data_IF_344851888663
#
_entry.id   IF_344851888663
#
_cell.length_a   1.000
_cell.length_b   1.000
_cell.length_c   1.000
_cell.angle_alpha   90.00
_cell.angle_beta   90.00
_cell.angle_gamma   90.00
#
_symmetry.space_group_name_H-M   'P 1'
#
loop_
_entity.id
_entity.type
_entity.pdbx_description
1 polymer ?
#
# COMPACT_ATOMS: atom_id res chain seq x y z
N UNK A 1 12.01 -12.32 -7.16
CA UNK A 1 11.72 -10.71 -7.70
C UNK A 1 10.21 -10.27 -7.20
N UNK A 2 10.30 -9.18 -6.28
CA UNK A 2 9.13 -8.63 -5.64
C UNK A 2 9.07 -7.34 -6.35
N UNK A 3 7.75 -7.99 -7.54
CA UNK A 3 6.68 -6.83 -8.13
C UNK A 3 5.92 -6.30 -6.87
N UNK A 4 5.95 -4.90 -7.22
CA UNK A 4 4.94 -4.16 -6.21
C UNK A 4 3.92 -3.61 -7.47
N UNK A 5 2.60 -4.13 -7.24
CA UNK A 5 1.52 -3.41 -7.55
C UNK A 5 0.70 -2.17 -6.96
N UNK A 6 1.09 -0.79 -7.57
CA UNK A 6 0.15 0.08 -6.68
C UNK A 6 -1.00 0.53 -7.60
N UNK A 7 -2.53 0.24 -7.40
CA UNK A 7 -3.57 0.82 -7.74
C UNK A 7 -3.78 2.06 -6.87
N UNK A 8 -4.17 2.95 -7.86
CA UNK A 8 -5.53 3.90 -7.51
C UNK A 8 -6.44 3.58 -7.48
N UNK A 9 -7.60 3.33 -7.20
CA UNK A 9 -8.89 2.99 -6.55
C UNK A 9 -9.38 4.39 -6.34
N UNK A 10 -10.60 4.58 -7.70
CA UNK A 10 -11.14 5.90 -7.19
C UNK A 10 -12.06 6.06 -6.39
N UNK A 11 -12.39 5.53 -5.50
CA UNK A 11 -13.37 5.47 -4.16
C UNK A 11 -13.46 6.31 -2.95
N UNK A 12 -12.06 7.06 -3.22
CA UNK A 12 -12.32 8.11 -1.98
C UNK A 12 -11.62 9.39 -2.63
N UNK A 13 -12.73 10.08 -3.01
CA UNK A 13 -12.44 11.40 -3.18
C UNK A 13 -13.48 12.36 -2.08
N UNK A 14 -13.46 13.11 -1.30
CA UNK A 14 -14.18 13.62 -0.56
C UNK A 14 -15.58 14.45 -1.69
N UNK A 15 -16.56 13.82 -1.43
CA UNK A 15 -17.69 14.82 -2.07
C UNK A 15 -17.65 16.19 -1.82
N UNK A 16 -17.00 17.13 -3.05
CA UNK A 16 -17.62 18.36 -2.89
C UNK A 16 -18.68 18.41 -3.76
N UNK A 17 -19.64 18.71 -3.25
CA UNK A 17 -21.01 19.06 -3.67
C UNK A 17 -21.63 20.72 -4.22
N UNK A 18 -21.10 20.44 -5.61
CA UNK A 18 -21.91 21.83 -6.13
C UNK A 18 -23.14 21.47 -6.71
N UNK A 19 -24.18 22.00 -6.59
CA UNK A 19 -24.98 21.44 -7.32
C UNK A 19 -25.53 21.42 -8.18
N UNK A 20 -25.99 20.46 -8.92
CA UNK A 20 -26.18 20.37 -10.46
C UNK A 20 -26.84 18.51 -10.69
N UNK A 21 -28.09 18.70 -10.73
CA UNK A 21 -28.80 17.15 -11.15
C UNK A 21 -28.33 16.80 -12.44
N UNK A 22 -27.22 15.56 -12.90
CA UNK A 22 -27.13 14.90 -13.88
C UNK A 22 -27.80 13.78 -14.21
N UNK A 23 -28.50 13.46 -14.74
CA UNK A 23 -28.50 11.84 -14.71
C UNK A 23 -27.48 10.84 -15.48
N UNK A 24 -27.58 10.08 -14.53
CA UNK A 24 -26.50 8.88 -14.67
C UNK A 24 -26.67 8.42 -15.99
N UNK A 25 -25.74 8.86 -16.68
CA UNK A 25 -25.20 8.75 -18.35
C UNK A 25 -23.96 7.46 -18.33
N UNK A 26 -24.58 5.81 -18.25
CA UNK A 26 -23.10 4.98 -18.70
C UNK A 26 -21.90 5.58 -19.04
N UNK A 27 -20.68 5.98 -18.37
CA UNK A 27 -19.55 5.62 -19.15
C UNK A 27 -18.40 5.48 -18.27
N UNK A 28 -17.60 4.34 -17.46
CA UNK A 28 -15.94 4.44 -18.13
C UNK A 28 -15.72 3.16 -17.41
N UNK A 29 -15.10 2.16 -18.09
CA UNK A 29 -14.34 1.24 -17.27
C UNK A 29 -13.22 1.81 -16.08
N UNK A 30 -12.78 1.10 -15.27
CA UNK A 30 -11.88 1.71 -14.12
C UNK A 30 -10.11 1.60 -14.96
N UNK A 31 -9.66 2.79 -15.21
CA UNK A 31 -8.87 2.80 -15.61
C UNK A 31 -7.52 2.42 -14.45
N UNK A 32 -7.10 1.43 -14.62
CA UNK A 32 -6.20 1.17 -13.60
C UNK A 32 -4.33 1.95 -13.98
N UNK A 33 -3.94 2.58 -13.47
CA UNK A 33 -2.92 2.30 -13.81
C UNK A 33 -1.53 2.08 -12.87
N UNK A 34 -0.65 0.81 -13.31
CA UNK A 34 -0.51 0.54 -12.56
C UNK A 34 1.60 0.57 -13.05
N UNK A 35 2.47 0.70 -12.36
CA UNK A 35 4.01 0.99 -11.92
C UNK A 35 4.79 -0.20 -11.42
N UNK A 36 5.67 -1.24 -12.17
CA UNK A 36 6.13 -1.98 -11.46
C UNK A 36 7.45 -1.96 -11.33
N UNK A 37 8.35 -1.57 -10.17
CA UNK A 37 9.93 -1.47 -10.27
C UNK A 37 10.32 -2.70 -8.95
N UNK A 38 11.51 -2.87 -9.21
CA UNK A 38 12.67 -3.52 -8.47
C UNK A 38 12.90 -2.93 -7.42
N UNK A 39 12.52 -1.78 -6.79
CA UNK A 39 13.09 -1.50 -5.30
C UNK A 39 11.93 -0.75 -4.89
N UNK A 40 11.52 -1.02 -3.31
CA UNK A 40 10.42 -0.65 -2.54
C UNK A 40 10.29 0.76 -2.18
N UNK A 41 10.53 1.76 -3.28
CA UNK A 41 10.10 3.12 -3.32
C UNK A 41 8.74 3.65 -4.51
N UNK A 42 7.76 3.17 -2.60
CA UNK A 42 6.58 3.67 -2.74
C UNK A 42 6.03 5.19 -2.87
N UNK A 43 6.19 6.01 -2.31
CA UNK A 43 5.67 7.29 -1.81
C UNK A 43 6.19 8.26 -3.30
N UNK A 44 7.75 7.57 -4.20
CA UNK A 44 8.15 8.13 -5.48
C UNK A 44 7.11 7.78 -6.19
N UNK A 45 6.48 6.48 -6.42
CA UNK A 45 6.21 6.00 -7.82
C UNK A 45 4.36 6.04 -7.47
N UNK A 46 4.26 6.58 -6.41
CA UNK A 46 2.96 6.83 -5.82
C UNK A 46 2.38 8.17 -6.54
N UNK A 47 3.70 9.54 -6.26
CA UNK A 47 3.46 10.44 -6.62
C UNK A 47 3.57 10.49 -8.08
N UNK A 48 3.92 9.87 -8.71
CA UNK A 48 4.28 10.09 -10.30
C UNK A 48 3.30 9.06 -11.32
N UNK A 49 2.80 8.23 -10.45
CA UNK A 49 1.20 7.72 -11.10
C UNK A 49 0.42 8.53 -10.42
N UNK A 50 0.58 9.39 -9.52
CA UNK A 50 -0.96 10.71 -9.38
C UNK A 50 -0.58 11.65 -10.34
N UNK A 51 0.57 11.81 -10.50
CA UNK A 51 1.15 12.84 -11.79
C UNK A 51 0.25 12.58 -13.08
N UNK A 52 0.79 11.39 -13.48
CA UNK A 52 0.21 11.16 -15.02
C UNK A 52 -0.93 10.83 -14.91
N UNK A 53 -1.51 10.24 -13.96
CA UNK A 53 -3.17 10.49 -13.88
C UNK A 53 -3.73 11.44 -14.12
N UNK A 54 -3.52 12.87 -13.13
CA UNK A 54 -3.78 14.18 -13.22
C UNK A 54 -3.71 14.52 -15.14
N UNK A 55 -2.81 14.69 -15.43
CA UNK A 55 -1.91 15.52 -16.08
C UNK A 55 -2.72 14.61 -17.48
N UNK A 56 -2.93 12.92 -17.63
CA UNK A 56 -3.21 12.32 -19.14
C UNK A 56 -4.56 11.84 -19.08
N UNK A 57 -5.40 11.43 -17.37
CA UNK A 57 -6.33 11.03 -17.50
C UNK A 57 -7.39 11.87 -17.07
N UNK A 58 -7.24 12.56 -16.24
CA UNK A 58 -8.00 14.16 -16.07
C UNK A 58 -7.52 15.04 -16.56
N UNK A 59 -6.84 15.91 -17.61
CA UNK A 59 -6.74 16.71 -18.39
C UNK A 59 -7.41 16.48 -19.35
N UNK A 60 -7.48 15.20 -20.00
CA UNK A 60 -8.32 14.81 -21.43
C UNK A 60 -9.98 15.06 -21.05
N UNK A 61 -10.27 15.32 -20.34
CA UNK A 61 -11.88 15.05 -19.51
C UNK A 61 -12.05 16.56 -19.29
N UNK A 62 -11.08 17.49 -19.11
CA UNK A 62 -11.59 18.95 -18.74
C UNK A 62 -11.68 19.66 -19.83
N UNK A 63 -10.82 19.07 -20.69
CA UNK A 63 -10.37 19.95 -22.21
C UNK A 63 -11.67 19.60 -23.25
N UNK A 64 -12.48 18.52 -22.61
CA UNK A 64 -13.84 18.36 -23.51
C UNK A 64 -15.45 18.97 -22.83
N UNK A 65 -15.30 19.54 -21.76
CA UNK A 65 -16.06 20.18 -20.90
C UNK A 65 -16.71 21.36 -20.57
N UNK A 66 -15.16 22.32 -20.40
CA UNK A 66 -15.77 23.76 -20.64
C UNK A 66 -14.67 24.67 -20.74
N UNK A 67 -14.97 25.17 -22.23
CA UNK A 67 -14.11 26.54 -21.55
C UNK A 67 -14.66 27.52 -20.55
N UNK A 68 -13.68 27.34 -19.66
CA UNK A 68 -13.67 28.52 -18.28
C UNK A 68 -12.52 28.63 -17.57
N UNK A 69 -12.01 30.05 -17.58
CA UNK A 69 -10.78 30.26 -17.14
C UNK A 69 -10.46 29.79 -15.94
N UNK A 70 -9.77 28.79 -15.61
CA UNK A 70 -8.74 28.04 -14.56
C UNK A 70 -7.26 28.00 -15.25
N UNK A 71 -6.71 28.85 -15.60
CA UNK A 71 -5.63 28.92 -16.06
C UNK A 71 -4.29 28.59 -15.05
N UNK A 72 -4.27 26.84 -14.71
CA UNK A 72 -3.42 25.69 -14.37
C UNK A 72 -2.58 25.92 -16.02
N UNK A 73 -1.67 26.31 -16.17
CA UNK A 73 -0.93 26.23 -17.29
C UNK A 73 -0.11 25.07 -17.29
N UNK A 74 -0.72 23.84 -17.47
CA UNK A 74 -0.43 22.42 -17.65
C UNK A 74 0.24 22.74 -19.34
N UNK A 75 1.49 23.31 -19.18
CA UNK A 75 2.54 22.93 -20.53
C UNK A 75 2.49 21.88 -20.77
N UNK A 76 1.68 21.14 -21.82
CA UNK A 76 2.51 20.10 -22.82
C UNK A 76 3.57 19.41 -22.21
N UNK A 77 3.61 18.64 -20.98
CA UNK A 77 4.10 17.51 -21.00
C UNK A 77 3.97 16.26 -21.12
N UNK A 78 4.45 15.54 -22.20
CA UNK A 78 4.00 14.51 -22.70
C UNK A 78 4.48 13.39 -21.94
N UNK A 79 3.52 12.08 -21.81
CA UNK A 79 3.76 10.58 -20.99
C UNK A 79 5.19 10.26 -21.20
N UNK A 80 5.71 11.12 -22.15
CA UNK A 80 7.36 10.18 -22.48
C UNK A 80 8.31 10.94 -21.95
N UNK A 81 7.74 12.33 -22.10
CA UNK A 81 8.52 13.33 -21.21
C UNK A 81 8.32 12.69 -19.36
N UNK A 82 7.67 12.88 -18.94
CA UNK A 82 7.57 12.22 -17.33
C UNK A 82 8.15 11.06 -17.13
N UNK A 83 7.94 9.79 -18.49
CA UNK A 83 8.46 8.84 -18.53
C UNK A 83 10.24 8.93 -18.30
N UNK A 84 10.38 9.79 -19.26
CA UNK A 84 11.67 10.27 -19.14
C UNK A 84 12.73 10.38 -17.77
N UNK A 85 11.99 11.71 -17.48
CA UNK A 85 12.15 12.09 -16.55
C UNK A 85 12.08 11.03 -15.13
N UNK A 86 11.13 10.54 -15.08
CA UNK A 86 11.23 9.22 -14.31
C UNK A 86 12.11 8.01 -14.60
N UNK A 87 12.82 7.62 -15.40
CA UNK A 87 13.89 6.93 -15.70
C UNK A 87 15.38 7.41 -15.86
N UNK A 88 15.18 8.41 -16.29
CA UNK A 88 16.77 9.49 -16.63
C UNK A 88 17.20 10.06 -15.06
N UNK A 89 15.94 10.69 -14.41
CA UNK A 89 16.25 11.52 -13.09
C UNK A 89 15.61 10.93 -12.04
N UNK A 90 15.46 9.82 -11.51
CA UNK A 90 15.29 8.80 -10.37
C UNK A 90 16.50 8.56 -9.97
N UNK A 91 17.53 9.16 -10.04
CA UNK A 91 18.73 8.75 -9.44
C UNK A 91 19.07 9.11 -8.01
N UNK A 92 18.37 7.80 -7.16
CA UNK A 92 18.35 7.95 -5.39
C UNK A 92 19.63 8.19 -5.20
N UNK A 93 19.94 9.08 -4.47
CA UNK A 93 20.81 9.75 -3.45
C UNK A 93 21.67 8.25 -3.00
N UNK A 94 22.95 7.82 -3.22
CA UNK A 94 23.83 7.20 -2.42
C UNK A 94 23.40 6.73 -1.12
N UNK A 95 23.87 5.98 -0.25
CA UNK A 95 23.68 6.06 1.20
C UNK A 95 24.79 7.20 1.84
N UNK A 96 24.52 8.14 2.74
CA UNK A 96 25.47 8.92 3.38
C UNK A 96 25.48 10.43 2.28
N UNK A 97 24.58 10.79 1.17
CA UNK A 97 24.51 11.97 0.63
C UNK A 97 23.20 12.36 0.99
N UNK A 98 23.24 13.89 1.00
CA UNK A 98 21.56 14.20 1.32
C UNK A 98 20.66 13.93 0.60
N UNK A 99 19.66 13.77 1.68
CA UNK A 99 18.10 14.06 0.93
C UNK A 99 18.15 14.85 -0.30
N UNK A 100 17.72 14.39 -1.45
CA UNK A 100 17.45 14.70 -2.98
C UNK A 100 16.27 15.14 -3.02
N UNK A 101 15.86 16.61 -2.77
CA UNK A 101 14.33 17.24 -3.20
C UNK A 101 14.49 17.37 -4.81
N UNK A 102 12.97 16.85 -5.63
CA UNK A 102 13.04 17.21 -6.91
C UNK A 102 12.08 17.22 -6.74
N UNK A 103 11.37 18.06 -7.63
CA UNK A 103 9.66 18.57 -8.48
C UNK A 103 9.77 18.37 -9.54
N UNK A 104 8.39 17.00 -9.46
CA UNK A 104 8.12 16.55 -10.66
C UNK A 104 6.73 16.60 -11.17
N UNK A 105 7.11 17.68 -11.92
CA UNK A 105 5.54 18.43 -12.88
C UNK A 105 5.22 19.51 -11.81
N UNK A 106 3.96 20.06 -11.76
CA UNK A 106 3.15 20.54 -11.15
C UNK A 106 2.89 20.20 -9.58
N UNK A 107 2.97 19.07 -9.94
CA UNK A 107 2.45 18.19 -8.01
C UNK A 107 3.51 17.75 -7.46
N UNK A 108 3.66 18.60 -6.78
CA UNK A 108 4.38 18.91 -5.14
C UNK A 108 5.81 18.07 -5.52
N UNK A 109 6.47 18.85 -4.59
CA UNK A 109 8.22 18.69 -4.10
C UNK A 109 8.29 17.00 -3.59
N UNK A 110 9.05 15.88 -4.75
CA UNK A 110 9.58 14.74 -4.01
C UNK A 110 10.28 14.61 -3.52
N UNK A 111 10.60 14.20 -1.79
CA UNK A 111 11.95 14.20 -1.23
C UNK A 111 12.41 12.66 -1.62
N UNK A 112 13.40 12.28 -2.50
CA UNK A 112 13.61 11.30 -2.81
C UNK A 112 14.81 11.10 -1.48
N UNK A 113 14.43 9.82 -1.16
CA UNK A 113 15.25 9.45 0.59
C UNK A 113 16.31 8.77 -0.32
N UNK A 114 17.64 8.47 0.02
CA UNK A 114 18.36 7.46 -0.04
C UNK A 114 17.82 5.98 -0.33
N UNK A 115 18.17 5.47 -1.29
CA UNK A 115 17.45 3.65 -1.63
C UNK A 115 18.23 3.34 -0.41
N UNK A 116 18.02 3.18 0.35
CA UNK A 116 18.97 2.10 1.82
C UNK A 116 18.67 0.90 1.42
N UNK A 117 19.57 0.38 0.49
CA UNK A 117 19.92 -1.06 0.25
C UNK A 117 20.54 -1.23 1.47
N UNK A 118 19.94 -1.69 2.60
CA UNK A 118 20.23 -2.59 3.92
C UNK A 118 21.21 -2.02 4.94
N UNK A 119 21.24 -0.89 5.75
CA UNK A 119 22.11 -0.19 7.13
C UNK A 119 21.29 0.27 7.76
N UNK A 120 20.17 1.14 7.52
CA UNK A 120 19.04 1.71 8.71
C UNK A 120 17.82 1.33 8.23
N UNK A 121 16.86 1.75 9.45
CA UNK A 121 15.63 1.30 9.79
C UNK A 121 14.89 1.90 8.60
N UNK A 122 14.14 0.61 7.75
CA UNK A 122 13.33 0.94 7.11
C UNK A 122 12.22 2.02 7.00
N UNK A 123 12.32 3.18 5.45
CA UNK A 123 11.28 4.41 6.34
C UNK A 123 9.58 3.60 5.74
N UNK A 124 9.09 3.79 6.82
CA UNK A 124 7.28 3.27 6.18
C UNK A 124 6.69 4.72 5.93
N UNK A 125 7.08 5.83 5.83
CA UNK A 125 5.90 6.57 5.90
C UNK A 125 4.96 6.89 6.79
N UNK A 126 3.79 7.13 6.85
CA UNK A 126 2.38 7.47 7.86
C UNK A 126 2.13 5.65 7.99
N UNK A 127 2.73 4.61 7.19
CA UNK A 127 2.27 3.22 6.96
C UNK A 127 2.04 2.24 8.28
N UNK A 128 2.89 2.10 9.08
CA UNK A 128 3.11 1.56 10.11
C UNK A 128 1.99 2.46 11.31
N UNK A 129 2.10 3.62 10.72
CA UNK A 129 0.83 4.27 11.96
C UNK A 129 -0.33 4.11 11.61
N UNK A 130 -0.93 4.28 10.70
CA UNK A 130 -2.66 3.66 10.32
C UNK A 130 -2.67 2.21 10.40
N UNK A 131 -1.42 1.45 10.10
CA UNK A 131 -1.70 -0.10 10.64
C UNK A 131 -1.91 -0.04 12.30
N UNK A 132 -0.90 0.38 13.40
CA UNK A 132 -1.08 0.72 14.64
C UNK A 132 -2.17 1.43 14.84
N UNK A 133 -3.17 2.06 14.32
CA UNK A 133 -4.27 3.06 14.50
C UNK A 133 -5.34 1.64 14.44
N UNK A 134 -5.11 1.17 12.96
CA UNK A 134 -6.52 -0.05 12.74
C UNK A 134 -6.51 -0.65 14.00
N UNK A 135 -5.49 -1.77 14.16
CA UNK A 135 -5.32 -3.06 15.13
C UNK A 135 -4.80 -2.67 16.42
N UNK A 136 -4.83 -1.43 16.69
CA UNK A 136 -3.92 -1.48 17.83
C UNK A 136 -2.57 -1.98 18.29
N UNK A 137 -2.24 -1.54 19.42
CA UNK A 137 -0.55 -1.66 19.99
C UNK A 137 -1.00 -3.31 20.05
N UNK A 138 -2.30 -3.75 20.79
CA UNK A 138 -2.06 -5.11 21.27
C UNK A 138 -1.93 -6.45 19.91
N UNK A 139 -2.97 -5.53 19.12
CA UNK A 139 -3.01 -6.63 17.78
C UNK A 139 -1.80 -6.95 16.93
N UNK A 140 -0.95 -5.76 16.78
CA UNK A 140 0.20 -5.04 16.34
C UNK A 140 1.41 -6.42 16.78
N UNK A 141 1.37 -6.52 18.44
CA UNK A 141 1.97 -7.68 18.88
C UNK A 141 1.98 -8.51 18.81
N UNK A 142 0.33 -9.11 18.20
CA UNK A 142 0.12 -10.05 18.11
C UNK A 142 0.46 -10.98 16.33
N UNK A 143 0.32 -9.69 15.59
CA UNK A 143 0.70 -10.04 13.89
C UNK A 143 2.61 -10.42 14.48
N UNK A 144 3.38 -9.43 15.19
CA UNK A 144 4.88 -9.79 14.75
C UNK A 144 4.73 -11.42 15.75
N UNK A 145 4.34 -11.96 16.88
CA UNK A 145 4.40 -12.90 17.27
C UNK A 145 3.77 -14.18 16.38
N UNK A 146 2.56 -13.91 15.49
CA UNK A 146 2.29 -14.89 14.29
C UNK A 146 3.39 -14.97 13.08
N UNK A 147 4.26 -13.81 12.79
CA UNK A 147 5.05 -13.88 11.73
C UNK A 147 6.43 -14.57 11.97
N UNK A 148 7.06 -14.40 13.31
CA UNK A 148 7.91 -15.21 14.19
C UNK A 148 7.61 -16.62 14.68
N UNK A 149 6.55 -17.01 13.86
CA UNK A 149 6.11 -18.68 14.10
C UNK A 149 5.94 -19.51 12.43
N UNK A 150 6.34 -18.41 11.51
CA UNK A 150 5.49 -18.56 10.45
C UNK A 150 4.27 -19.15 10.32
N UNK A 151 3.37 -17.74 10.51
CA UNK A 151 1.75 -18.49 10.81
C UNK A 151 1.64 -17.79 9.66
N UNK A 152 0.09 -18.26 8.93
CA UNK A 152 -0.41 -17.59 7.43
C UNK A 152 -1.58 -16.81 7.89
N UNK A 153 -0.81 -15.12 7.15
CA UNK A 153 -1.57 -14.15 7.42
C UNK A 153 -2.15 -14.23 6.22
N UNK A 154 -3.62 -13.16 6.94
CA UNK A 154 -4.76 -12.85 5.45
C UNK A 154 -5.10 -11.74 6.10
N UNK A 155 -4.80 -10.59 5.06
CA UNK A 155 -5.15 -8.93 5.35
C UNK A 155 -6.29 -8.92 4.69
N UNK A 156 -7.31 -8.55 5.27
CA UNK A 156 -8.71 -8.32 4.85
C UNK A 156 -9.29 -6.69 4.85
N UNK A 157 -9.34 -6.17 3.54
CA UNK A 157 -10.09 -4.76 3.46
C UNK A 157 -10.46 -4.31 2.63
N UNK A 158 -11.88 -3.08 2.58
CA UNK A 158 -12.44 -2.88 1.67
C UNK A 158 -11.94 -2.01 0.60
N UNK A 159 -10.84 -1.52 1.37
CA UNK A 159 -9.49 -0.39 0.42
C UNK A 159 -7.87 -1.74 0.38
N UNK A 160 -7.97 -1.89 -1.08
CA UNK A 160 -6.46 -2.40 -1.45
C UNK A 160 -5.21 -1.63 -0.42
N UNK A 161 -5.51 -0.23 -0.48
CA UNK A 161 -4.67 0.82 -0.32
C UNK A 161 -4.28 0.02 1.12
N UNK A 162 -5.46 0.24 2.03
CA UNK A 162 -4.94 -0.19 3.57
C UNK A 162 -4.34 -1.27 3.55
N UNK A 163 -4.77 -2.53 2.83
CA UNK A 163 -4.04 -3.73 2.82
C UNK A 163 -2.70 -3.84 2.68
N UNK A 164 -2.26 -3.02 1.35
CA UNK A 164 -1.14 -2.82 0.95
C UNK A 164 0.02 -1.91 1.99
N UNK A 165 -0.85 -0.93 2.34
CA UNK A 165 -0.08 -0.15 3.50
C UNK A 165 0.12 -1.09 4.81
N UNK A 166 -0.44 -1.75 5.17
CA UNK A 166 -0.52 -3.30 6.57
C UNK A 166 0.92 -3.90 5.99
N UNK A 167 0.59 -4.53 5.07
CA UNK A 167 1.78 -5.41 4.33
C UNK A 167 3.30 -4.67 3.92
N UNK A 168 2.88 -4.01 4.22
CA UNK A 168 4.66 -3.21 3.39
C UNK A 168 5.14 -2.72 5.02
N UNK A 169 4.04 -2.40 5.85
CA UNK A 169 4.42 -2.05 7.17
C UNK A 169 4.75 -3.16 8.15
N UNK A 170 4.43 -4.25 7.98
CA UNK A 170 4.38 -5.96 8.85
C UNK A 170 6.04 -5.92 8.29
N UNK A 171 6.16 -6.38 6.65
CA UNK A 171 7.47 -6.50 6.17
C UNK A 171 8.89 -5.42 6.82
N UNK A 172 8.43 -4.51 6.49
CA UNK A 172 9.31 -3.09 6.96
C UNK A 172 9.53 -3.23 9.00
N UNK A 173 8.64 -3.32 9.67
CA UNK A 173 8.74 -3.66 11.45
C UNK A 173 9.52 -4.79 11.22
N UNK A 174 9.24 -5.72 10.67
CA UNK A 174 10.54 -7.33 10.83
C UNK A 174 11.54 -6.96 10.89
N UNK A 175 12.67 -5.78 10.05
CA UNK A 175 13.68 -5.69 10.01
C UNK A 175 14.73 -5.87 11.38
N UNK A 176 15.66 -6.24 11.33
CA UNK A 176 16.78 -6.73 10.63
C UNK A 176 16.23 -8.11 9.91
N UNK A 177 15.35 -8.80 10.41
CA UNK A 177 14.49 -10.31 9.94
C UNK A 177 14.16 -10.19 8.87
N UNK A 178 14.42 -10.90 7.57
CA UNK A 178 14.06 -11.01 6.44
C UNK A 178 13.11 -11.85 6.16
N UNK A 179 11.79 -11.47 5.82
CA UNK A 179 10.66 -12.69 5.89
C UNK A 179 10.79 -13.18 4.47
N UNK A 180 11.65 -14.42 4.24
CA UNK A 180 11.57 -15.09 3.33
C UNK A 180 10.61 -15.89 2.72
N UNK A 181 9.57 -15.76 3.54
CA UNK A 181 8.04 -16.53 3.21
C UNK A 181 7.29 -15.60 1.59
N UNK A 182 6.50 -17.12 1.36
CA UNK A 182 5.32 -16.04 -0.28
C UNK A 182 4.84 -14.79 0.41
N UNK A 183 5.25 -13.47 0.63
CA UNK A 183 4.69 -12.47 0.50
C UNK A 183 4.16 -12.18 -0.60
N UNK A 184 2.54 -12.20 -0.72
CA UNK A 184 2.14 -11.65 -1.84
C UNK A 184 0.82 -10.71 -1.33
N UNK A 185 1.15 -9.28 -2.02
CA UNK A 185 0.43 -8.21 -1.40
C UNK A 185 -0.96 -8.19 -1.29
N UNK A 186 -1.34 -8.73 -2.89
CA UNK A 186 -3.03 -9.37 -3.33
C UNK A 186 -3.36 -10.24 -3.60
N UNK A 187 -4.14 -10.97 -3.38
CA UNK A 187 -5.00 -12.45 -4.04
C UNK A 187 -6.13 -12.05 -5.01
N UNK A 188 -5.77 -12.19 -6.39
CA UNK A 188 -6.67 -11.90 -7.29
C UNK A 188 -8.03 -12.86 -7.54
N UNK A 189 -8.63 -12.30 -8.19
CA UNK A 189 -9.82 -13.41 -8.05
C UNK A 189 -9.50 -14.60 -8.88
N UNK A 190 -10.03 -15.50 -8.61
CA UNK A 190 -10.06 -16.69 -8.88
C UNK A 190 -8.72 -17.39 -8.42
N UNK A 191 -7.64 -17.27 -7.53
CA UNK A 191 -6.67 -17.44 -7.02
C UNK A 191 -6.28 -17.93 -5.28
N UNK A 192 -8.42 -17.35 -5.25
CA UNK A 192 -8.57 -17.95 -3.53
C UNK A 192 -8.05 -19.35 -3.46
N UNK A 193 -7.57 -20.28 -3.96
CA UNK A 193 -7.90 -21.89 -3.87
C UNK A 193 -6.29 -21.46 -2.96
N UNK A 194 -5.27 -20.87 -3.62
CA UNK A 194 -3.93 -20.61 -2.51
C UNK A 194 -3.91 -20.23 -1.43
N UNK A 195 -5.14 -20.02 -0.89
CA UNK A 195 -5.01 -19.78 0.62
C UNK A 195 -5.04 -21.42 1.38
N UNK A 196 -5.36 -22.40 0.91
CA UNK A 196 -5.12 -23.54 1.33
C UNK A 196 -3.58 -24.24 1.17
N UNK A 197 -2.34 -23.41 0.90
CA UNK A 197 -1.48 -23.53 0.15
C UNK A 197 -0.69 -23.92 2.21
N UNK A 198 -0.16 -25.25 2.01
CA UNK A 198 1.21 -25.58 3.49
C UNK A 198 1.93 -24.85 3.94
N UNK A 199 2.63 -24.01 2.55
CA UNK A 199 3.50 -22.82 3.32
C UNK A 199 3.35 -21.63 4.12
N UNK A 200 3.62 -21.14 4.94
CA UNK A 200 3.68 -19.79 5.51
C UNK A 200 3.08 -18.82 4.39
N UNK A 201 2.05 -17.52 4.85
CA UNK A 201 1.92 -16.85 3.74
C UNK A 201 2.15 -15.11 4.52
N UNK A 202 2.03 -14.34 3.88
CA UNK A 202 1.63 -12.92 3.99
C UNK A 202 0.57 -12.47 3.10
N UNK A 203 -0.57 -12.49 3.30
CA UNK A 203 -1.43 -12.28 2.21
C UNK A 203 -2.94 -11.16 2.30
N UNK A 204 -2.78 -10.55 1.44
CA UNK A 204 -4.09 -9.58 1.14
C UNK A 204 -5.24 -9.77 0.46
N UNK A 205 -6.40 -9.92 0.77
CA UNK A 205 -7.55 -9.97 -0.39
C UNK A 205 -8.27 -9.06 -0.03
N UNK A 206 -9.08 -8.49 -1.16
CA UNK A 206 -10.44 -7.51 -1.15
C UNK A 206 -11.50 -8.21 -0.45
N UNK A 207 -11.66 -7.06 0.54
CA UNK A 207 -13.34 -7.98 0.99
C UNK A 207 -14.15 -8.27 0.29
N UNK A 208 -14.87 -8.18 -0.81
CA UNK A 208 -15.45 -8.28 -2.26
C UNK A 208 -15.23 -9.46 -2.13
N UNK A 209 -14.29 -10.45 -2.35
CA UNK A 209 -13.57 -11.44 -2.91
C UNK A 209 -14.05 -12.83 -1.71
N UNK A 210 -14.72 -12.21 -0.85
CA UNK A 210 -14.56 -13.25 0.46
C UNK A 210 -15.90 -14.00 0.04
N UNK A 211 -16.04 -13.55 -0.40
CA UNK A 211 -17.52 -14.35 -0.72
C UNK A 211 -16.92 -15.40 -2.11
N UNK A 212 -15.81 -15.89 -2.56
CA UNK A 212 -15.65 -16.73 -3.29
C UNK A 212 -14.80 -17.81 -2.54
N UNK A 213 -14.69 -17.32 -1.20
CA UNK A 213 -14.30 -18.39 -0.23
C UNK A 213 -15.65 -19.61 0.19
N UNK A 214 -15.49 -20.52 -0.04
CA UNK A 214 -16.71 -21.60 0.35
C UNK A 214 -16.98 -21.71 1.69
N UNK A 215 -15.18 -21.78 2.29
CA UNK A 215 -15.06 -21.58 4.13
C UNK A 215 -14.22 -21.08 4.44
N UNK A 216 -14.43 -20.37 5.35
CA UNK A 216 -12.73 -19.92 5.55
C UNK A 216 -11.72 -20.83 6.12
N UNK A 217 -10.43 -20.85 5.67
CA UNK A 217 -9.47 -21.86 6.17
C UNK A 217 -8.93 -21.77 7.32
N UNK A 218 -9.02 -23.23 7.97
CA UNK A 218 -9.18 -23.59 9.73
C UNK A 218 -7.41 -22.86 10.10
N UNK A 219 -6.50 -22.48 9.69
CA UNK A 219 -5.37 -22.57 9.51
C UNK A 219 -4.86 -21.09 9.43
N UNK A 220 -5.22 -20.35 9.35
CA UNK A 220 -5.08 -19.38 8.26
C UNK A 220 -5.75 -18.33 9.68
N UNK A 221 -4.53 -17.14 10.02
CA UNK A 221 -5.39 -16.09 10.79
C UNK A 221 -5.37 -14.85 9.98
N UNK A 222 -7.09 -14.46 10.21
CA UNK A 222 -7.49 -13.45 9.41
C UNK A 222 -7.45 -12.08 9.95
N UNK A 223 -6.99 -11.03 9.05
CA UNK A 223 -6.71 -9.71 10.24
C UNK A 223 -7.43 -8.95 8.80
N UNK A 224 -8.67 -8.35 9.70
CA UNK A 224 -9.62 -7.74 9.11
C UNK A 224 -9.17 -6.21 9.89
N UNK A 225 -8.51 -5.18 8.61
CA UNK A 225 -7.97 -3.92 8.92
C UNK A 225 -9.62 -2.83 8.86
N UNK A 226 -10.31 -2.85 8.26
CA UNK A 226 -11.96 -2.45 8.84
C UNK A 226 -12.35 -2.27 10.18
N UNK A 227 -12.15 -3.54 10.53
CA UNK A 227 -12.83 -3.58 12.19
C UNK A 227 -12.00 -3.86 13.09
N UNK A 228 -10.65 -3.96 12.40
CA UNK A 228 -9.47 -3.71 13.74
C UNK A 228 -9.43 -5.30 14.56
N UNK A 229 -10.00 -6.28 13.99
CA UNK A 229 -10.31 -7.42 14.94
C UNK A 229 -9.26 -8.55 14.28
N UNK A 230 -8.59 -9.44 14.94
CA UNK A 230 -7.62 -10.27 14.27
C UNK A 230 -8.59 -11.59 14.68
N UNK A 231 -8.73 -12.90 13.95
CA UNK A 231 -9.23 -13.94 14.16
C UNK A 231 -7.98 -15.12 13.61
N UNK A 232 -7.61 -15.53 15.20
CA UNK A 232 -6.53 -16.61 14.74
C UNK A 232 -7.64 -18.28 14.26
N UNK A 233 -6.42 -18.93 13.64
CA UNK A 233 -6.70 -20.05 13.07
C UNK A 233 -6.85 -21.09 13.70
N UNK A 234 -7.58 -22.10 14.14
CA UNK A 234 -7.79 -23.30 15.23
C UNK A 234 -6.76 -23.83 15.52
N UNK A 235 -5.62 -23.67 14.46
CA UNK A 235 -4.26 -24.04 14.85
C UNK A 235 -3.19 -23.24 15.16
N UNK A 236 -3.70 -21.93 15.81
CA UNK A 236 -2.51 -21.06 15.56
C UNK A 236 -2.08 -20.98 17.18
N UNK A 237 -1.55 -21.42 17.69
CA UNK A 237 -0.47 -20.91 18.99
C UNK A 237 0.53 -19.83 18.87
N UNK A 238 0.05 -18.44 19.93
CA UNK A 238 1.07 -17.37 19.80
C UNK A 238 2.10 -18.02 21.03
N UNK A 239 3.31 -17.35 20.70
CA UNK A 239 4.46 -17.93 21.58
C UNK A 239 4.44 -16.65 22.58
N UNK A 240 4.91 -16.84 24.16
CA UNK A 240 4.60 -15.63 24.75
C UNK A 240 6.01 -14.84 24.81
N UNK A 241 5.31 -13.79 24.66
CA UNK A 241 6.24 -12.56 24.49
C UNK A 241 7.09 -12.53 26.16
N UNK A 242 8.00 -12.64 26.17
CA UNK A 242 8.55 -12.03 27.61
C UNK A 242 8.11 -10.88 28.20
N UNK A 243 7.82 -10.38 29.34
CA UNK A 243 7.83 -9.46 30.05
C UNK A 243 8.64 -8.39 29.91
N UNK A 244 10.00 -8.47 29.92
CA UNK A 244 11.02 -7.63 29.88
C UNK A 244 10.72 -7.18 28.80
N UNK A 245 10.48 -8.02 27.51
CA UNK A 245 10.38 -7.25 26.46
C UNK A 245 9.03 -6.25 25.78
N UNK A 246 8.36 -7.22 26.76
CA UNK A 246 6.56 -6.73 25.84
C UNK A 246 6.48 -5.14 26.37
N UNK A 247 6.95 -4.72 28.00
CA UNK A 247 6.88 -3.48 28.34
C UNK A 247 7.33 -2.74 27.91
N UNK A 248 8.57 -2.29 27.35
CA UNK A 248 9.63 -1.33 26.88
C UNK A 248 8.77 -0.98 25.33
N UNK A 249 8.25 -2.27 24.44
CA UNK A 249 8.04 -1.99 23.65
C UNK A 249 6.75 -1.26 23.58
N UNK A 250 5.56 -1.71 24.40
CA UNK A 250 4.25 -1.14 24.67
C UNK A 250 4.28 0.14 25.12
N UNK A 251 5.28 0.77 26.10
CA UNK A 251 5.67 1.87 26.43
C UNK A 251 6.25 2.82 25.17
N UNK A 252 6.86 2.48 23.93
CA UNK A 252 7.59 3.33 23.10
C UNK A 252 6.49 3.32 21.94
N UNK A 253 5.62 2.30 21.30
CA UNK A 253 4.43 2.49 20.72
C UNK A 253 3.04 3.13 21.06
N UNK A 254 3.07 3.59 22.10
CA UNK A 254 1.94 4.47 22.70
C UNK A 254 2.97 6.06 22.99
N UNK A 255 3.86 6.40 22.78
CA UNK A 255 4.42 7.71 22.68
C UNK A 255 4.58 8.56 21.57
#
# INVERSE_FOLDING_TARGET
>A
MSSITISIDEENEPHYTLGGIIEAEELSEPLSLCLVAKYPIYDALQVLLKSIYIHHVMGDTLDKSSSSQLSVSFHSTTMEELISELLIDLRFPLPGKPLVKRSFGPLKELTLVPLNVMETIPYTSDNTYRLLKAIGVHGLLQLFSLILVDGKLLFISSSITAITSAIISVVSLMYPIGIDHFSCLLIPSGFVEYLHCITPFLMGLHRSLLVELDEEPLDVTLVDLDSGEIRFGETVELPIIPSDLLTPVKTALIK
#
